data_IF_090302334430
#
_entry.id   IF_090302334430
#
_cell.length_a   1.000
_cell.length_b   1.000
_cell.length_c   1.000
_cell.angle_alpha   90.00
_cell.angle_beta   90.00
_cell.angle_gamma   90.00
#
_symmetry.space_group_name_H-M   'P 1'
#
loop_
_entity.id
_entity.type
_entity.pdbx_description
1 polymer ?
#
# COMPACT_ATOMS: atom_id res chain seq x y z
N UNK A 1 -2.41 -29.74 17.75
CA UNK A 1 -1.98 -27.95 17.79
C UNK A 1 -4.02 -27.72 18.31
N UNK A 2 -3.61 -27.33 19.62
CA UNK A 2 -5.00 -26.55 19.92
C UNK A 2 -6.11 -25.74 19.14
N UNK A 3 -7.26 -25.51 19.11
CA UNK A 3 -7.95 -24.74 18.37
C UNK A 3 -7.38 -23.23 19.11
N UNK A 4 -7.20 -22.90 20.17
CA UNK A 4 -6.19 -21.70 20.47
C UNK A 4 -5.15 -21.26 19.70
N UNK A 5 -4.16 -22.43 19.65
CA UNK A 5 -3.07 -22.16 19.18
C UNK A 5 -3.47 -21.91 17.24
N UNK A 6 -4.38 -22.34 16.59
CA UNK A 6 -4.65 -22.36 15.43
C UNK A 6 -5.17 -21.06 15.43
N UNK A 7 -6.02 -20.17 16.26
CA UNK A 7 -6.82 -19.04 15.88
C UNK A 7 -5.29 -17.84 16.54
N UNK A 8 -4.96 -18.10 17.13
CA UNK A 8 -3.10 -17.52 17.38
C UNK A 8 -2.71 -17.14 16.07
N UNK A 9 -2.61 -18.22 15.21
CA UNK A 9 -1.40 -18.40 14.40
C UNK A 9 -2.39 -17.45 13.18
N UNK A 10 -3.37 -17.31 13.00
CA UNK A 10 -4.19 -16.65 11.96
C UNK A 10 -4.38 -15.34 12.14
N UNK A 11 -4.30 -14.77 13.69
CA UNK A 11 -4.48 -13.77 14.41
C UNK A 11 -2.65 -13.18 13.51
N UNK A 12 -1.67 -13.98 13.97
CA UNK A 12 -0.07 -13.13 13.53
C UNK A 12 0.12 -12.94 11.74
N UNK A 13 -1.22 -14.06 10.96
CA UNK A 13 -0.93 -14.08 9.58
C UNK A 13 -1.76 -12.62 9.65
N UNK A 14 -2.60 -12.21 10.30
CA UNK A 14 -3.70 -10.69 10.12
C UNK A 14 -3.01 -9.79 10.37
N UNK A 15 -1.56 -9.68 11.53
CA UNK A 15 -0.90 -8.61 11.94
C UNK A 15 0.21 -8.70 10.88
N UNK A 16 0.70 -9.54 10.16
CA UNK A 16 1.98 -9.17 9.19
C UNK A 16 1.25 -9.14 7.76
N UNK A 17 0.21 -9.74 7.62
CA UNK A 17 0.14 -9.18 6.27
C UNK A 17 -0.85 -7.64 5.92
N UNK A 18 -1.29 -6.84 7.36
CA UNK A 18 -1.71 -5.62 7.29
C UNK A 18 -0.25 -4.95 7.55
N UNK A 19 0.51 -5.12 8.19
CA UNK A 19 2.13 -4.17 8.24
C UNK A 19 2.62 -4.52 6.50
N UNK A 20 2.45 -5.20 6.25
CA UNK A 20 3.11 -5.62 4.42
C UNK A 20 1.97 -4.83 3.85
N UNK A 21 1.27 -4.88 3.66
CA UNK A 21 0.03 -3.71 3.10
C UNK A 21 0.39 -2.62 3.44
N UNK A 22 1.48 -1.79 4.85
CA UNK A 22 1.36 -0.45 5.12
C UNK A 22 3.18 -0.46 4.31
N UNK A 23 3.99 -1.28 4.22
CA UNK A 23 5.05 -1.17 3.61
C UNK A 23 4.97 -1.36 2.02
N UNK A 24 3.96 -1.38 1.96
CA UNK A 24 3.87 -1.46 -0.17
C UNK A 24 3.33 0.20 -0.22
N UNK A 25 2.07 0.76 0.76
CA UNK A 25 1.69 1.73 0.34
C UNK A 25 3.09 3.10 0.41
N UNK A 26 4.05 2.66 1.64
CA UNK A 26 5.15 3.85 1.71
C UNK A 26 5.94 3.58 0.44
N UNK A 27 6.06 2.25 -0.22
CA UNK A 27 7.38 2.27 -0.92
C UNK A 27 6.61 3.12 -2.36
N UNK A 28 5.39 2.80 -2.40
CA UNK A 28 4.36 3.12 -3.77
C UNK A 28 4.65 5.13 -3.55
N UNK A 29 3.90 5.42 -2.40
CA UNK A 29 4.60 7.04 -2.37
C UNK A 29 5.86 8.08 -2.21
N UNK A 30 6.76 6.38 -1.61
CA UNK A 30 8.24 6.63 -2.18
C UNK A 30 8.59 7.00 -3.40
N UNK A 31 8.22 6.08 -4.23
CA UNK A 31 8.25 6.01 -5.67
C UNK A 31 7.92 7.09 -6.28
N UNK A 32 6.72 7.77 -6.42
CA UNK A 32 5.95 8.60 -6.73
C UNK A 32 6.62 10.19 -6.08
N UNK A 33 7.05 10.05 -5.08
CA UNK A 33 7.68 11.40 -4.79
C UNK A 33 9.05 11.06 -5.52
N UNK A 34 9.88 10.25 -5.43
CA UNK A 34 11.05 10.09 -5.99
C UNK A 34 11.33 10.79 -8.09
N UNK A 35 10.15 10.26 -8.31
CA UNK A 35 9.59 10.65 -9.73
C UNK A 35 9.32 12.57 -9.38
N UNK A 36 8.77 12.82 -8.49
CA UNK A 36 8.16 14.06 -8.92
C UNK A 36 9.35 15.29 -8.78
N UNK A 37 10.91 14.26 -7.75
CA UNK A 37 11.96 15.21 -7.74
C UNK A 37 12.27 15.24 -8.89
N UNK A 38 12.44 14.34 -9.71
CA UNK A 38 13.27 14.64 -11.19
C UNK A 38 12.46 15.39 -12.24
N UNK A 39 11.49 14.68 -12.22
CA UNK A 39 10.66 16.16 -12.83
C UNK A 39 10.78 17.61 -12.61
N UNK A 40 10.63 17.75 -11.78
CA UNK A 40 11.00 19.51 -10.59
C UNK A 40 12.93 19.48 -11.49
N UNK A 41 13.31 19.22 -11.33
CA UNK A 41 15.18 19.62 -11.47
C UNK A 41 14.68 19.26 -12.89
N UNK A 42 13.82 18.56 -13.60
CA UNK A 42 14.41 18.32 -15.15
C UNK A 42 13.31 20.62 -15.16
N UNK A 43 12.49 20.37 -15.22
CA UNK A 43 11.81 21.92 -15.53
C UNK A 43 13.08 23.23 -15.05
N UNK A 44 13.90 22.70 -14.23
CA UNK A 44 15.12 23.96 -13.89
C UNK A 44 16.07 23.87 -15.21
N UNK A 45 16.06 23.14 -16.12
CA UNK A 45 17.37 22.68 -17.14
C UNK A 45 16.58 23.40 -18.71
N UNK A 46 17.49 24.29 -19.19
CA UNK A 46 17.06 24.69 -20.55
C UNK A 46 17.42 23.65 -21.98
N UNK A 47 17.40 22.65 -21.53
CA UNK A 47 17.50 21.38 -22.47
C UNK A 47 16.61 20.48 -22.25
N UNK A 48 15.68 19.67 -23.44
CA UNK A 48 14.98 18.67 -22.88
C UNK A 48 13.69 18.97 -22.87
N UNK A 49 13.37 20.56 -22.88
CA UNK A 49 11.64 20.74 -23.25
C UNK A 49 11.02 19.97 -23.52
N UNK A 50 10.86 19.27 -25.03
CA UNK A 50 9.74 18.69 -25.43
C UNK A 50 10.12 17.12 -25.07
N UNK A 51 10.52 16.80 -24.67
CA UNK A 51 11.17 15.34 -23.36
C UNK A 51 10.15 16.05 -22.06
N UNK A 52 10.08 16.90 -21.43
CA UNK A 52 9.63 17.38 -20.14
C UNK A 52 8.61 16.96 -19.88
N UNK A 53 7.69 17.44 -21.10
CA UNK A 53 6.04 17.38 -21.08
C UNK A 53 5.74 15.91 -21.34
N UNK A 54 6.49 15.06 -21.99
CA UNK A 54 6.20 13.71 -22.20
C UNK A 54 6.10 13.12 -20.43
N UNK A 55 7.78 13.21 -19.79
CA UNK A 55 7.54 12.99 -18.71
C UNK A 55 6.84 13.27 -17.78
N UNK A 56 6.44 14.69 -17.64
CA UNK A 56 5.50 15.26 -16.82
C UNK A 56 3.83 14.07 -16.86
N UNK A 57 3.32 13.96 -18.05
CA UNK A 57 2.21 13.31 -18.58
C UNK A 57 2.16 11.82 -17.96
N UNK A 58 3.36 10.91 -18.09
CA UNK A 58 3.64 9.61 -17.43
C UNK A 58 3.85 9.84 -15.96
N UNK A 59 4.27 10.33 -15.44
CA UNK A 59 4.28 10.87 -14.41
C UNK A 59 3.00 11.11 -13.63
N UNK A 60 2.15 11.73 -14.44
CA UNK A 60 0.71 11.99 -13.72
C UNK A 60 -0.31 10.62 -14.08
N UNK A 61 -0.24 9.95 -15.22
CA UNK A 61 -0.66 8.87 -15.05
C UNK A 61 0.36 7.86 -14.40
N UNK A 62 1.07 8.03 -13.87
CA UNK A 62 1.84 7.11 -12.96
C UNK A 62 1.01 7.26 -11.58
N UNK A 63 0.89 8.46 -11.50
CA UNK A 63 0.38 8.68 -9.94
C UNK A 63 -1.16 8.51 -9.73
N UNK A 64 -2.03 8.79 -11.00
CA UNK A 64 -3.37 8.43 -10.75
C UNK A 64 -2.90 6.55 -11.07
N UNK A 65 -2.95 6.03 -11.42
CA UNK A 65 -2.78 4.47 -11.56
C UNK A 65 -2.35 4.02 -9.73
N UNK A 66 -1.56 4.64 -9.01
CA UNK A 66 -0.85 4.80 -7.95
C UNK A 66 -2.28 4.64 -6.65
N UNK A 67 -2.40 6.04 -6.82
CA UNK A 67 -3.83 6.11 -6.00
C UNK A 67 -4.51 4.91 -6.14
N UNK A 68 -5.46 4.90 -7.84
CA UNK A 68 -6.30 3.80 -7.74
C UNK A 68 -5.78 2.35 -6.99
N UNK A 69 -4.32 1.86 -7.21
CA UNK A 69 -3.95 0.47 -6.46
C UNK A 69 -4.21 0.73 -5.21
N UNK A 70 -3.57 1.86 -4.67
CA UNK A 70 -3.67 2.22 -3.09
C UNK A 70 -4.78 2.27 -2.17
N UNK A 71 -6.19 2.88 -3.30
CA UNK A 71 -7.48 2.92 -2.91
C UNK A 71 -7.76 1.01 -3.18
N UNK A 72 -7.76 -0.06 -3.82
CA UNK A 72 -7.53 -1.33 -3.86
C UNK A 72 -7.17 -2.22 -2.38
N UNK A 73 -5.75 -1.89 -2.42
CA UNK A 73 -5.10 -2.19 -1.55
C UNK A 73 -5.78 -1.52 0.32
N UNK A 74 -6.10 -0.82 0.28
CA UNK A 74 -7.23 -0.46 1.59
C UNK A 74 -8.32 -1.18 1.12
N UNK A 75 -9.07 -0.68 0.19
CA UNK A 75 -10.78 -1.22 0.40
C UNK A 75 -10.75 -2.19 0.16
N UNK A 76 -10.42 -3.22 0.25
CA UNK A 76 -10.43 -4.73 -0.53
C UNK A 76 -9.10 -5.81 0.38
N UNK A 77 -8.46 -5.23 0.43
CA UNK A 77 -6.87 -6.31 1.73
C UNK A 77 -6.97 -5.74 3.05
N UNK A 78 -6.80 -4.78 3.36
CA UNK A 78 -6.50 -4.19 4.63
C UNK A 78 -8.15 -4.22 5.61
N UNK A 79 -9.35 -3.86 4.69
CA UNK A 79 -10.21 -3.87 5.76
C UNK A 79 -11.01 -5.35 6.08
N UNK A 80 -10.75 -6.00 4.70
CA UNK A 80 -10.91 -8.11 5.07
C UNK A 80 -10.18 -7.97 6.45
N UNK A 81 -8.87 -7.92 5.99
CA UNK A 81 -8.20 -8.16 7.20
C UNK A 81 -8.30 -8.07 8.61
N UNK A 82 -8.63 -6.89 8.91
CA UNK A 82 -9.25 -6.08 10.03
C UNK A 82 -10.31 -7.13 9.97
N UNK A 83 -11.20 -7.08 9.66
CA UNK A 83 -12.88 -7.86 9.39
C UNK A 83 -12.10 -9.04 10.25
N UNK A 84 -11.51 -9.97 9.73
CA UNK A 84 -10.82 -11.36 9.99
C UNK A 84 -10.16 -11.42 11.10
N UNK A 85 -9.41 -10.18 11.51
CA UNK A 85 -8.61 -10.34 12.61
C UNK A 85 -9.45 -10.03 13.49
N UNK A 86 -10.50 -8.94 14.11
CA UNK A 86 -11.88 -8.82 14.66
C UNK A 86 -12.46 -9.87 14.82
N UNK A 87 -13.23 -10.83 13.98
CA UNK A 87 -13.58 -11.99 14.18
C UNK A 87 -12.58 -12.94 14.90
N UNK A 88 -11.57 -13.14 14.75
CA UNK A 88 -10.47 -14.24 15.38
C UNK A 88 -10.44 -13.69 16.66
N UNK A 89 -10.23 -12.54 17.21
CA UNK A 89 -10.05 -12.04 18.49
C UNK A 89 -11.43 -12.42 19.22
N UNK A 90 -12.47 -12.46 18.31
CA UNK A 90 -14.11 -12.54 19.70
C UNK A 90 -13.78 -14.32 19.66
N UNK A 91 -13.36 -14.87 18.55
CA UNK A 91 -13.34 -16.35 18.93
C UNK A 91 -12.22 -17.04 19.60
N UNK A 92 -11.29 -16.30 19.68
CA UNK A 92 -10.24 -16.48 20.66
C UNK A 92 -10.65 -16.46 22.43
N UNK A 93 -11.54 -15.31 22.10
CA UNK A 93 -11.80 -14.51 23.50
C UNK A 93 -12.82 -15.56 24.16
N UNK A 94 -13.98 -15.77 23.18
CA UNK A 94 -14.99 -17.44 23.60
C UNK A 94 -14.18 -18.23 24.15
N UNK A 95 -13.06 -18.92 23.81
CA UNK A 95 -12.35 -20.14 23.80
C UNK A 95 -11.62 -19.54 25.35
N UNK A 96 -11.78 -18.75 25.89
CA UNK A 96 -10.95 -18.60 27.20
C UNK A 96 -11.33 -18.47 28.12
#
# INVERSE_FOLDING_TARGET
MSERDSIANQLGWCNSTRARIEEFEHAIISVANSYDAITDELQNTSVFGEFQKKIEVRQHEFREEMKKLMVQLRQENLDYVNKQSDRLQQELSNLG
#
